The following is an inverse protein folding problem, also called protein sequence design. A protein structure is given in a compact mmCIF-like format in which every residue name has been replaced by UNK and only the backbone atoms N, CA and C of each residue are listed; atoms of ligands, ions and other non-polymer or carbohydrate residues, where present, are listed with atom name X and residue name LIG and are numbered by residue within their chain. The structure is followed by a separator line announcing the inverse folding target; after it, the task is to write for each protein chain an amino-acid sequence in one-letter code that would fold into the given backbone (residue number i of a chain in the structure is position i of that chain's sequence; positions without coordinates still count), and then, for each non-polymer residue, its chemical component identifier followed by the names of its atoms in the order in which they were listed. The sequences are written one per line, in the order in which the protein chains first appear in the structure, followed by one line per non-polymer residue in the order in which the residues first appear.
data_IF_498531491514
#
_entry.id   IF_498531491514
#
_cell.length_a   1.000
_cell.length_b   1.000
_cell.length_c   1.000
_cell.angle_alpha   90.00
_cell.angle_beta   90.00
_cell.angle_gamma   90.00
#
_symmetry.space_group_name_H-M   'P 1'
#
loop_
_entity.id
_entity.type
_entity.pdbx_description
1 polymer ?
#
# COMPACT_ATOMS: atom_id res chain seq x y z
N UNK A 1 -41.47 -25.77 -54.05
CA UNK A 1 -39.88 -26.29 -53.95
C UNK A 1 -39.54 -24.49 -53.73
N UNK A 2 -38.65 -24.60 -53.07
CA UNK A 2 -37.57 -23.70 -53.05
C UNK A 2 -37.95 -21.85 -52.87
N UNK A 3 -37.48 -21.08 -52.50
CA UNK A 3 -36.57 -20.93 -51.59
C UNK A 3 -36.46 -19.79 -50.55
N UNK A 4 -36.31 -20.15 -49.14
CA UNK A 4 -36.33 -19.39 -47.95
C UNK A 4 -35.10 -18.60 -47.76
N UNK A 5 -34.97 -17.34 -48.30
CA UNK A 5 -33.53 -16.84 -48.55
C UNK A 5 -33.35 -16.52 -46.72
N UNK A 6 -32.80 -17.43 -45.91
CA UNK A 6 -31.66 -17.06 -44.66
C UNK A 6 -30.45 -16.33 -45.08
N UNK A 7 -31.19 -14.87 -45.03
CA UNK A 7 -30.31 -13.69 -44.11
C UNK A 7 -29.39 -14.20 -43.27
N UNK A 8 -28.22 -15.16 -43.40
CA UNK A 8 -27.12 -15.10 -42.52
C UNK A 8 -26.62 -14.25 -41.37
N UNK A 9 -26.69 -13.91 -40.12
CA UNK A 9 -26.00 -12.63 -39.60
C UNK A 9 -25.18 -12.07 -39.85
N UNK A 10 -24.58 -11.13 -41.09
CA UNK A 10 -23.78 -10.41 -41.29
C UNK A 10 -22.51 -10.69 -40.06
N UNK A 11 -21.44 -10.93 -40.60
CA UNK A 11 -20.68 -10.82 -38.82
C UNK A 11 -20.70 -9.44 -38.62
N UNK A 12 -20.81 -8.99 -37.34
CA UNK A 12 -20.98 -8.02 -36.34
C UNK A 12 -19.59 -8.01 -36.22
N UNK A 13 -18.44 -7.46 -36.75
CA UNK A 13 -16.97 -7.31 -36.24
C UNK A 13 -17.53 -6.54 -35.33
N UNK A 14 -17.57 -6.09 -34.08
CA UNK A 14 -17.13 -5.19 -33.01
C UNK A 14 -16.70 -6.09 -31.97
N UNK A 15 -15.36 -6.04 -31.43
CA UNK A 15 -14.98 -5.74 -30.12
C UNK A 15 -15.39 -6.70 -29.19
N UNK A 16 -14.66 -7.79 -29.29
CA UNK A 16 -14.25 -8.46 -28.04
C UNK A 16 -13.09 -7.74 -27.36
N UNK A 17 -13.36 -7.36 -26.80
CA UNK A 17 -12.50 -6.40 -25.82
C UNK A 17 -10.87 -6.66 -25.40
N UNK A 18 -10.23 -6.37 -26.46
CA UNK A 18 -9.29 -6.60 -26.58
C UNK A 18 -8.64 -5.05 -25.73
N UNK A 19 -8.30 -5.84 -24.41
CA UNK A 19 -7.41 -4.38 -23.16
C UNK A 19 -6.47 -3.85 -23.85
N UNK A 20 -6.43 -3.34 -24.87
CA UNK A 20 -5.34 -2.32 -24.82
C UNK A 20 -4.88 -1.74 -23.42
N UNK A 21 -3.46 -2.39 -22.94
CA UNK A 21 -2.69 -1.55 -22.17
C UNK A 21 -2.22 -0.50 -23.24
N UNK A 22 -3.28 0.77 -22.85
CA UNK A 22 -2.19 1.88 -23.60
C UNK A 22 -1.89 2.55 -22.29
N UNK A 23 -0.19 2.98 -22.74
CA UNK A 23 0.37 3.73 -21.87
C UNK A 23 0.26 4.29 -20.97
N UNK A 24 -1.03 5.36 -21.73
CA UNK A 24 -2.11 6.40 -20.95
C UNK A 24 -3.38 5.69 -19.95
N UNK A 25 -3.32 4.49 -20.18
CA UNK A 25 -4.15 3.92 -19.31
C UNK A 25 -2.88 3.98 -17.98
N UNK A 26 -1.71 3.28 -18.08
CA UNK A 26 -0.98 2.98 -16.90
C UNK A 26 -1.04 4.36 -16.40
N UNK A 27 -0.46 5.25 -16.74
CA UNK A 27 -0.32 6.68 -15.90
C UNK A 27 -1.67 7.35 -15.65
N UNK A 28 -2.68 6.96 -15.92
CA UNK A 28 -3.58 7.52 -15.51
C UNK A 28 -4.13 6.71 -14.19
N UNK A 29 -3.94 5.58 -14.12
CA UNK A 29 -4.05 4.33 -12.85
C UNK A 29 -2.96 4.40 -12.02
N UNK A 30 -1.46 4.72 -11.88
CA UNK A 30 -0.80 4.54 -11.44
C UNK A 30 0.42 5.62 -11.36
N UNK A 31 -0.14 6.89 -11.98
CA UNK A 31 0.86 7.82 -11.84
C UNK A 31 1.44 8.38 -11.14
N UNK A 32 0.49 8.36 -9.79
CA UNK A 32 1.25 8.69 -8.63
C UNK A 32 2.45 7.47 -8.12
N UNK A 33 2.36 6.58 -8.34
CA UNK A 33 3.76 5.29 -8.33
C UNK A 33 4.77 5.73 -8.76
N UNK A 34 4.44 5.76 -10.16
CA UNK A 34 5.63 6.03 -11.55
C UNK A 34 6.27 7.52 -11.09
N UNK A 35 5.46 8.62 -10.40
CA UNK A 35 6.33 9.70 -10.05
C UNK A 35 6.77 9.36 -9.26
N UNK A 36 6.69 8.81 -8.33
CA UNK A 36 7.48 8.37 -6.87
C UNK A 36 8.75 7.52 -7.45
N UNK A 37 8.19 6.80 -8.23
CA UNK A 37 9.87 5.66 -8.46
C UNK A 37 10.51 6.70 -9.26
N UNK A 38 9.99 7.63 -10.29
CA UNK A 38 11.14 8.35 -11.27
C UNK A 38 11.85 9.50 -10.26
N UNK A 39 10.77 9.95 -9.27
CA UNK A 39 11.39 10.67 -8.50
C UNK A 39 12.75 9.94 -7.37
N UNK A 40 12.21 8.77 -7.15
CA UNK A 40 13.43 7.78 -5.87
C UNK A 40 15.19 7.79 -7.26
N UNK A 41 15.06 7.56 -7.86
CA UNK A 41 15.16 7.56 -9.56
C UNK A 41 16.99 8.51 -9.85
N UNK A 42 15.65 9.31 -9.78
CA UNK A 42 16.66 10.90 -9.93
C UNK A 42 17.47 11.16 -8.68
N UNK A 43 16.64 10.85 -7.39
CA UNK A 43 17.59 11.41 -6.38
C UNK A 43 18.81 10.27 -6.22
N UNK A 44 18.61 9.09 -6.76
CA UNK A 44 19.47 8.14 -6.46
C UNK A 44 21.12 8.65 -7.52
N UNK A 45 20.49 9.44 -8.20
CA UNK A 45 21.84 9.81 -9.18
C UNK A 45 22.27 11.05 -9.50
N UNK A 46 21.74 11.97 -8.21
CA UNK A 46 22.12 13.33 -8.31
C UNK A 46 23.17 13.37 -6.95
N UNK A 47 24.32 14.14 -7.04
CA UNK A 47 24.69 14.71 -5.22
C UNK A 47 23.89 14.91 -4.35
N UNK A 48 23.82 14.67 -3.31
CA UNK A 48 23.00 14.77 -2.43
C UNK A 48 21.61 14.35 -2.15
N UNK A 49 21.28 13.48 -3.15
CA UNK A 49 20.30 12.75 -2.99
C UNK A 49 19.80 11.71 -2.33
N UNK A 50 21.00 11.19 -2.05
CA UNK A 50 20.75 10.33 -0.62
C UNK A 50 20.44 10.77 0.86
N UNK A 51 21.04 12.13 0.68
CA UNK A 51 20.11 12.76 2.63
C UNK A 51 19.21 12.40 2.17
N UNK A 52 18.14 12.90 1.08
CA UNK A 52 16.78 12.79 1.32
C UNK A 52 15.70 11.62 1.20
N UNK A 53 16.81 10.43 0.70
CA UNK A 53 16.69 9.32 0.82
C UNK A 53 16.70 8.58 1.82
N UNK A 54 17.66 9.31 2.79
CA UNK A 54 18.24 8.70 3.91
C UNK A 54 17.01 8.61 5.41
N UNK A 55 15.61 8.61 5.44
CA UNK A 55 14.93 8.92 6.36
C UNK A 55 14.34 7.87 5.97
N UNK A 56 14.11 7.48 4.41
CA UNK A 56 13.52 6.10 4.14
C UNK A 56 14.38 4.91 4.13
N UNK A 57 15.25 5.04 4.23
CA UNK A 57 16.46 3.85 4.59
C UNK A 57 16.73 3.68 5.81
N UNK A 58 16.65 4.45 6.45
CA UNK A 58 16.01 4.02 8.30
C UNK A 58 14.80 3.45 8.21
N UNK A 59 14.06 4.27 7.76
CA UNK A 59 12.72 3.28 7.88
C UNK A 59 12.65 1.52 7.51
N UNK A 60 12.49 1.69 6.56
CA UNK A 60 13.17 0.00 5.86
C UNK A 60 13.92 -0.61 6.44
N UNK A 61 15.29 -0.01 7.31
CA UNK A 61 15.95 -0.63 7.95
C UNK A 61 15.31 -1.33 9.23
N UNK A 62 14.73 -0.24 9.96
CA UNK A 62 13.78 -0.16 10.98
C UNK A 62 12.48 -1.70 10.62
N UNK A 63 11.95 -1.58 9.68
CA UNK A 63 10.88 -2.31 9.02
C UNK A 63 11.66 -4.04 9.08
N UNK A 64 12.86 -3.99 8.68
CA UNK A 64 13.37 -5.12 8.50
C UNK A 64 13.84 -5.89 9.86
N UNK A 65 14.54 -5.17 10.65
CA UNK A 65 14.84 -5.14 12.50
C UNK A 65 13.10 -5.87 13.06
N UNK A 66 12.37 -4.97 12.32
CA UNK A 66 11.16 -5.45 13.56
C UNK A 66 10.38 -6.75 12.88
N UNK A 67 10.92 -7.36 11.72
CA UNK A 67 10.19 -8.65 11.40
C UNK A 67 11.16 -9.63 11.69
N UNK A 68 12.39 -9.36 11.96
CA UNK A 68 13.09 -10.46 13.15
C UNK A 68 12.79 -10.34 14.04
N UNK A 69 12.09 -9.21 14.78
CA UNK A 69 11.44 -9.26 15.81
C UNK A 69 10.23 -10.05 16.44
N UNK A 70 9.54 -10.32 15.16
CA UNK A 70 8.58 -10.66 15.29
C UNK A 70 8.24 -11.79 14.73
N UNK A 71 9.24 -12.19 14.22
CA UNK A 71 9.53 -13.66 14.23
C UNK A 71 9.94 -14.21 14.86
N UNK A 72 10.58 -14.11 15.81
CA UNK A 72 11.16 -14.42 17.35
C UNK A 72 10.04 -14.58 17.86
N UNK A 73 8.95 -13.86 18.03
CA UNK A 73 7.65 -13.38 19.27
C UNK A 73 6.89 -15.05 18.53
N UNK A 74 6.58 -14.82 17.35
CA UNK A 74 6.19 -16.07 16.62
C UNK A 74 6.53 -17.16 16.77
N UNK A 75 8.07 -17.52 17.15
CA UNK A 75 8.53 -18.79 17.02
C UNK A 75 8.69 -18.97 18.81
N UNK A 76 7.97 -17.96 19.44
CA UNK A 76 7.92 -18.42 21.24
C UNK A 76 8.93 -17.87 21.77
N UNK A 77 9.67 -17.01 21.04
CA UNK A 77 11.61 -16.34 21.43
C UNK A 77 10.75 -14.93 22.29
N UNK A 78 11.53 -14.04 22.09
CA UNK A 78 11.16 -12.71 22.40
C UNK A 78 12.36 -11.83 21.52
N UNK A 79 11.64 -10.37 21.95
CA UNK A 79 12.50 -9.42 21.32
C UNK A 79 13.21 -8.57 22.65
N UNK A 80 14.97 -8.37 22.79
CA UNK A 80 15.33 -7.99 24.07
C UNK A 80 15.19 -6.32 23.98
N UNK A 81 15.87 -6.01 22.34
CA UNK A 81 16.02 -4.92 22.25
C UNK A 81 16.12 -4.65 20.43
N UNK A 82 15.97 -3.24 19.87
CA UNK A 82 16.20 -2.72 18.64
C UNK A 82 17.30 -1.69 18.92
N UNK A 83 18.14 -1.33 17.97
CA UNK A 83 19.11 -0.20 17.60
C UNK A 83 19.17 -0.28 16.36
N UNK A 84 19.19 1.28 15.89
CA UNK A 84 19.59 1.68 14.63
C UNK A 84 20.57 2.80 14.79
N UNK A 85 21.36 3.01 13.50
CA UNK A 85 22.71 3.11 13.80
C UNK A 85 22.43 4.42 12.46
N UNK A 86 23.62 5.92 12.88
CA UNK A 86 23.72 6.11 11.78
C UNK A 86 24.23 6.32 10.32
N UNK A 87 25.13 4.85 10.33
CA UNK A 87 25.39 4.31 8.89
C UNK A 87 23.93 3.80 7.93
N UNK A 88 22.94 3.82 8.84
CA UNK A 88 21.90 3.13 8.25
C UNK A 88 21.76 1.76 8.95
N UNK A 89 21.90 1.38 9.62
CA UNK A 89 22.77 -0.12 9.74
C UNK A 89 21.52 -0.60 10.96
N UNK A 90 20.95 -1.35 10.68
CA UNK A 90 20.36 -2.14 12.26
C UNK A 90 20.43 -3.00 13.05
N UNK A 91 20.09 -3.62 13.73
CA UNK A 91 20.50 -4.22 14.98
C UNK A 91 19.25 -4.86 15.64
N UNK A 92 18.67 -5.94 15.52
CA UNK A 92 17.54 -6.43 16.74
C UNK A 92 18.23 -8.04 17.04
N UNK A 93 18.37 -7.83 18.53
CA UNK A 93 18.84 -8.69 19.80
C UNK A 93 17.35 -9.59 19.92
N UNK A 94 17.36 -10.67 19.37
CA UNK A 94 16.32 -11.30 19.35
C UNK A 94 16.53 -13.14 20.92
N UNK A 95 16.24 -13.26 21.11
CA UNK A 95 16.39 -14.79 21.58
C UNK A 95 15.19 -15.71 21.01
N UNK A 96 15.68 -16.94 20.91
CA UNK A 96 14.85 -18.03 19.94
C UNK A 96 15.37 -19.27 20.56
N UNK A 97 14.43 -20.32 20.56
CA UNK A 97 14.77 -21.40 21.31
C UNK A 97 15.82 -22.52 20.74
N UNK A 98 16.79 -22.03 19.70
CA UNK A 98 17.62 -22.82 19.54
C UNK A 98 17.42 -23.83 17.97
N UNK A 99 16.46 -24.03 18.14
CA UNK A 99 15.90 -24.96 17.08
C UNK A 99 16.32 -24.42 15.63
N UNK A 100 16.99 -25.20 14.59
CA UNK A 100 17.38 -24.49 13.70
C UNK A 100 16.89 -23.78 12.79
N UNK A 101 15.19 -24.53 12.16
CA UNK A 101 13.77 -24.10 11.63
C UNK A 101 13.29 -22.87 12.05
N UNK A 102 13.66 -22.75 13.07
CA UNK A 102 13.28 -21.64 13.90
C UNK A 102 13.69 -19.92 14.13
N UNK A 103 15.71 -20.78 14.08
CA UNK A 103 16.76 -19.68 14.20
C UNK A 103 16.59 -19.12 12.53
N UNK A 104 16.29 -20.17 11.27
CA UNK A 104 16.49 -20.00 9.82
C UNK A 104 15.19 -19.57 9.05
N UNK A 105 13.58 -19.47 10.40
CA UNK A 105 12.66 -18.70 10.00
C UNK A 105 12.78 -17.01 10.78
N UNK A 106 13.80 -16.78 11.63
CA UNK A 106 13.63 -15.80 11.92
C UNK A 106 14.84 -14.42 11.29
N UNK A 107 15.99 -15.27 11.06
CA UNK A 107 16.95 -14.79 9.62
C UNK A 107 16.34 -14.81 8.98
N UNK A 108 15.48 -15.01 7.96
CA UNK A 108 14.36 -15.07 6.68
C UNK A 108 13.70 -13.96 6.72
N UNK A 109 12.97 -13.46 8.09
CA UNK A 109 11.98 -12.54 8.31
C UNK A 109 12.53 -11.16 8.05
N UNK A 110 13.95 -10.86 8.15
CA UNK A 110 13.93 -9.13 7.41
C UNK A 110 13.40 -9.30 6.37
N UNK A 111 14.44 -10.45 5.30
CA UNK A 111 14.24 -9.66 3.89
C UNK A 111 12.69 -9.61 3.29
N UNK A 112 12.23 -10.91 3.84
CA UNK A 112 10.63 -11.28 3.33
C UNK A 112 10.15 -10.74 3.85
N UNK A 113 10.01 -10.38 5.30
CA UNK A 113 9.26 -9.44 5.93
C UNK A 113 9.31 -7.98 5.93
N UNK A 114 10.21 -7.87 5.00
CA UNK A 114 10.23 -6.02 4.51
C UNK A 114 10.03 -6.32 2.54
N UNK A 115 9.89 -6.97 1.93
CA UNK A 115 9.51 -7.39 0.73
C UNK A 115 7.95 -7.42 0.93
N UNK A 116 7.44 -8.33 1.52
CA UNK A 116 5.57 -8.38 2.12
C UNK A 116 5.41 -6.94 2.37
N UNK A 117 6.20 -6.50 3.67
CA UNK A 117 5.69 -4.65 3.99
C UNK A 117 5.36 -3.81 2.90
N UNK A 118 6.60 -4.06 2.32
CA UNK A 118 6.56 -2.89 0.79
C UNK A 118 5.33 -3.65 -0.52
N UNK A 119 5.38 -4.72 -0.69
CA UNK A 119 4.06 -4.57 -1.18
C UNK A 119 2.52 -4.35 -0.31
N UNK A 120 2.05 -4.88 0.81
CA UNK A 120 1.43 -4.42 1.37
C UNK A 120 1.18 -2.87 1.43
N UNK A 121 2.08 -2.15 1.34
CA UNK A 121 1.84 -0.62 1.18
C UNK A 121 1.62 -0.06 0.21
N UNK A 122 2.02 -1.13 -1.27
CA UNK A 122 1.66 -0.63 -2.23
C UNK A 122 0.87 -0.95 -2.87
N UNK A 123 -0.31 -2.07 -2.02
CA UNK A 123 -1.48 -2.94 -1.93
C UNK A 123 -2.01 -1.24 -1.55
N UNK A 124 -1.88 -0.64 -0.08
CA UNK A 124 -2.73 0.27 0.24
C UNK A 124 -2.99 1.67 -0.45
N UNK A 125 -2.22 2.14 -1.34
CA UNK A 125 -1.47 3.65 -1.34
C UNK A 125 -2.93 3.76 -2.68
N UNK A 126 -3.65 2.64 -3.19
CA UNK A 126 -4.40 2.84 -4.02
C UNK A 126 -6.01 3.99 -3.68
N UNK A 127 -5.82 3.72 -2.03
CA UNK A 127 -7.32 4.63 -1.76
C UNK A 127 -6.71 5.67 -0.92
N UNK A 128 -7.32 7.01 -0.91
CA UNK A 128 -7.07 7.88 -0.36
C UNK A 128 -6.91 8.03 1.02
N UNK A 129 -8.36 7.02 1.30
CA UNK A 129 -7.97 6.29 2.77
C UNK A 129 -7.23 5.17 3.39
N UNK A 130 -7.22 4.83 2.64
CA UNK A 130 -6.43 3.26 2.73
C UNK A 130 -4.60 4.17 3.15
N UNK A 131 -4.21 4.99 1.92
CA UNK A 131 -2.82 5.56 2.65
C UNK A 131 -2.56 6.59 3.41
N UNK A 132 -3.80 7.03 4.07
CA UNK A 132 -4.11 8.06 5.30
C UNK A 132 -3.97 6.90 6.53
N UNK A 133 -4.64 5.44 6.51
CA UNK A 133 -4.69 4.96 7.77
C UNK A 133 -3.01 4.32 7.72
N UNK A 134 -2.81 3.75 6.23
CA UNK A 134 -1.63 2.83 6.66
C UNK A 134 -0.64 4.11 6.90
N UNK A 135 -0.02 5.08 6.63
CA UNK A 135 0.55 6.13 7.26
C UNK A 135 0.73 6.39 8.84
N UNK A 136 -0.17 6.48 9.07
CA UNK A 136 -0.85 6.54 10.78
C UNK A 136 -0.43 5.51 11.45
N UNK A 137 -0.77 4.30 10.55
CA UNK A 137 -0.80 3.25 11.85
C UNK A 137 0.87 2.70 11.53
N UNK A 138 1.44 2.60 10.38
CA UNK A 138 2.93 2.75 10.55
C UNK A 138 3.07 3.47 11.74
N UNK A 139 3.44 5.15 11.41
CA UNK A 139 3.99 5.51 11.96
C UNK A 139 3.32 5.92 13.62
N UNK A 140 2.32 5.50 14.33
CA UNK A 140 1.81 4.63 15.08
C UNK A 140 2.91 3.23 16.07
N UNK A 141 3.35 2.72 14.72
CA UNK A 141 3.87 1.21 15.29
C UNK A 141 5.18 1.30 15.33
N UNK A 142 5.97 2.62 14.66
CA UNK A 142 6.92 3.27 14.52
C UNK A 142 7.30 3.78 16.42
N UNK A 143 6.16 4.39 16.46
CA UNK A 143 6.18 5.36 17.93
C UNK A 143 6.07 4.46 19.03
N UNK A 144 5.21 3.26 19.11
CA UNK A 144 5.20 2.21 20.13
C UNK A 144 6.76 1.22 19.93
N UNK A 145 7.40 1.35 18.79
CA UNK A 145 8.05 0.30 19.24
C UNK A 145 9.46 1.54 19.83
N UNK A 146 9.59 2.11 19.34
CA UNK A 146 10.47 3.46 20.02
C UNK A 146 10.63 3.12 21.47
N UNK A 147 9.22 3.80 22.62
CA UNK A 147 8.82 3.41 23.62
C UNK A 147 9.37 1.69 24.20
N UNK A 148 9.10 0.42 23.44
CA UNK A 148 9.15 -0.77 24.21
C UNK A 148 10.52 -1.38 23.58
N UNK A 149 10.94 -0.54 21.99
CA UNK A 149 12.12 -1.63 22.18
C UNK A 149 13.50 -1.36 21.75
N UNK A 150 13.09 -0.03 21.43
CA UNK A 150 14.09 0.88 20.91
C UNK A 150 15.12 1.09 21.85
N UNK A 151 16.83 1.04 21.94
CA UNK A 151 17.25 1.48 23.03
C UNK A 151 18.43 1.68 23.17
N UNK A 152 18.84 2.85 21.74
CA UNK A 152 19.89 3.83 21.59
C UNK A 152 19.18 4.85 21.42
N UNK A 153 20.47 6.07 21.68
CA UNK A 153 19.82 7.60 21.08
C UNK A 153 19.12 8.03 19.65
N UNK A 154 20.27 7.42 19.01
CA UNK A 154 20.46 7.84 17.51
C UNK A 154 19.06 7.57 17.18
N UNK A 155 18.76 6.06 17.55
CA UNK A 155 17.50 5.40 16.86
C UNK A 155 16.28 5.83 17.53
N UNK A 156 15.82 6.29 18.94
CA UNK A 156 15.21 7.15 19.21
C UNK A 156 14.71 8.31 18.67
N UNK A 157 15.59 9.10 18.39
CA UNK A 157 15.57 10.56 18.11
C UNK A 157 15.11 10.57 16.60
N UNK A 158 15.53 9.67 15.59
CA UNK A 158 15.25 9.33 13.95
C UNK A 158 14.40 8.53 14.49
N UNK A 159 14.10 7.56 14.49
CA UNK A 159 12.56 6.87 14.84
C UNK A 159 11.47 7.61 14.82
N UNK A 160 11.99 8.30 16.43
CA UNK A 160 10.28 8.84 16.85
C UNK A 160 10.27 10.55 15.86
N UNK A 161 11.60 11.18 15.05
CA UNK A 161 11.02 11.95 14.21
C UNK A 161 9.99 11.40 13.00
N UNK A 162 10.46 10.23 12.39
CA UNK A 162 9.95 9.49 11.68
C UNK A 162 8.58 9.26 11.85
N UNK A 163 8.44 8.71 12.47
CA UNK A 163 6.76 8.14 13.39
C UNK A 163 5.87 9.27 13.61
N UNK A 164 6.14 10.29 14.29
CA UNK A 164 5.84 11.25 14.34
C UNK A 164 5.65 12.64 12.74
N UNK A 165 6.43 12.21 11.95
CA UNK A 165 6.52 13.26 10.44
C UNK A 165 5.19 12.11 9.65
N UNK A 166 5.08 10.73 9.83
CA UNK A 166 4.20 9.69 8.99
C UNK A 166 2.38 10.09 9.81
N UNK A 167 2.57 9.76 11.20
CA UNK A 167 1.49 10.47 12.08
C UNK A 167 1.31 11.22 11.38
N UNK A 168 1.69 12.75 11.57
CA UNK A 168 1.48 14.59 11.04
C UNK A 168 0.85 14.10 9.64
N UNK A 169 1.85 13.75 9.00
CA UNK A 169 1.87 13.45 7.45
C UNK A 169 0.06 12.88 6.53
N UNK A 170 0.06 11.46 7.42
CA UNK A 170 -1.42 10.93 7.56
C UNK A 170 -2.57 11.96 8.32
N UNK A 171 -2.73 12.83 8.86
CA UNK A 171 -3.24 13.15 10.04
C UNK A 171 -4.00 14.58 9.23
N UNK A 172 -2.86 15.26 8.66
CA UNK A 172 -3.02 16.80 8.63
C UNK A 172 -3.11 17.28 6.77
N UNK A 173 -2.44 15.73 5.68
CA UNK A 173 -2.28 16.60 4.78
C UNK A 173 -3.40 16.22 3.54
N UNK A 174 -4.17 16.86 2.66
CA UNK A 174 -4.61 16.95 1.74
C UNK A 174 -4.70 15.24 1.35
N UNK A 175 -5.74 15.06 0.94
CA UNK A 175 -5.57 13.37 0.13
C UNK A 175 -4.64 13.26 -1.39
N UNK A 176 -4.86 14.70 -1.98
CA UNK A 176 -3.98 14.70 -2.77
C UNK A 176 -2.36 14.14 -2.39
N UNK A 177 -1.74 14.77 -1.60
CA UNK A 177 -0.45 15.05 -0.66
C UNK A 177 -0.17 13.77 -0.15
N UNK A 178 -1.41 13.24 0.66
CA UNK A 178 -0.94 11.95 1.45
C UNK A 178 -0.60 10.74 0.64
N UNK A 179 -1.33 10.77 -0.31
CA UNK A 179 -0.89 9.32 -1.45
C UNK A 179 -0.10 9.58 -2.41
N UNK A 180 0.95 10.83 -2.62
CA UNK A 180 1.91 11.30 -3.49
C UNK A 180 2.99 10.77 -2.60
N UNK A 181 3.01 11.12 -0.94
CA UNK A 181 4.10 10.82 0.03
C UNK A 181 3.88 9.31 0.54
N UNK A 182 2.97 8.57 0.65
CA UNK A 182 2.81 7.22 1.00
C UNK A 182 3.25 6.51 -0.32
N UNK A 183 2.95 6.87 -1.29
CA UNK A 183 3.45 6.08 -2.74
C UNK A 183 5.21 6.19 -2.53
N UNK A 184 6.00 7.18 -2.07
CA UNK A 184 7.09 7.61 -1.47
C UNK A 184 7.49 6.63 -1.27
N UNK A 185 7.03 6.13 0.67
CA UNK A 185 7.32 5.44 1.25
C UNK A 185 7.07 4.05 0.90
N UNK A 186 6.19 4.03 0.28
CA UNK A 186 5.90 2.06 -0.12
C UNK A 186 6.95 2.04 -1.41
N UNK A 187 6.85 2.53 -1.97
CA UNK A 187 7.83 2.83 -3.16
C UNK A 187 9.31 2.51 -2.36
N UNK A 188 10.08 3.27 -1.90
CA UNK A 188 11.30 3.04 -0.96
C UNK A 188 11.03 2.09 -0.44
N UNK A 189 10.24 1.23 0.60
CA UNK A 189 10.25 0.11 1.64
C UNK A 189 10.37 -1.18 0.36
N UNK A 190 9.52 -1.24 -0.70
CA UNK A 190 10.04 -2.11 -1.86
C UNK A 190 11.72 -2.00 -2.63
N UNK A 191 12.00 -0.86 -3.13
CA UNK A 191 12.88 -1.21 -4.07
C UNK A 191 14.67 -1.51 -2.71
N UNK A 192 14.10 -0.80 -1.25
CA UNK A 192 15.21 -1.40 -0.43
C UNK A 192 15.02 -2.80 -0.13
N UNK A 193 14.15 -3.73 -0.09
CA UNK A 193 14.26 -5.16 -0.57
C UNK A 193 15.26 -5.42 -1.34
N UNK A 194 15.36 -4.92 -2.94
CA UNK A 194 16.42 -5.23 -3.70
C UNK A 194 17.54 -4.35 -3.58
N UNK A 195 17.71 -3.27 -3.19
CA UNK A 195 19.29 -2.72 -2.88
C UNK A 195 19.95 -3.29 -1.66
N UNK A 196 19.47 -4.19 -1.12
CA UNK A 196 20.24 -5.00 -0.17
C UNK A 196 20.59 -6.32 -0.62
N UNK A 197 20.49 -6.77 -1.60
CA UNK A 197 21.34 -7.99 -2.29
C UNK A 197 22.58 -7.72 -1.85
N UNK A 198 23.35 -6.40 -2.07
CA UNK A 198 24.77 -6.35 -1.70
C UNK A 198 25.14 -7.51 -0.51
N UNK A 199 24.64 -7.20 0.14
CA UNK A 199 24.50 -7.57 2.27
C UNK A 199 24.30 -8.86 1.96
N UNK A 200 22.95 -9.65 1.01
CA UNK A 200 22.82 -10.90 0.94
C UNK A 200 24.02 -11.69 0.73
N UNK A 201 24.55 -11.55 -0.73
CA UNK A 201 25.69 -12.60 -0.90
C UNK A 201 26.70 -12.02 -0.50
N UNK A 202 27.19 -11.17 0.46
CA UNK A 202 28.20 -10.58 1.27
C UNK A 202 28.10 -12.01 2.22
N UNK A 203 29.34 -12.45 1.86
CA UNK A 203 30.10 -13.59 3.14
C UNK A 203 30.74 -13.67 4.02
N UNK A 204 31.34 -12.01 4.04
CA UNK A 204 32.39 -11.78 5.16
C UNK A 204 31.53 -11.04 6.48
N UNK A 205 31.86 -11.54 7.57
CA UNK A 205 31.50 -11.35 8.85
C UNK A 205 31.54 -9.54 8.56
N UNK A 206 30.22 -9.05 9.12
CA UNK A 206 30.42 -7.34 9.52
C UNK A 206 30.59 -7.22 11.11
N UNK A 207 30.99 -5.48 11.40
CA UNK A 207 31.06 -5.55 12.56
C UNK A 207 29.66 -4.19 12.73
N UNK A 208 28.19 -4.48 13.43
CA UNK A 208 27.51 -3.44 13.59
C UNK A 208 28.14 -3.43 15.39
N UNK A 209 28.34 -1.94 15.69
CA UNK A 209 28.66 -1.68 17.18
C UNK A 209 29.55 -2.54 17.99
N UNK A 210 30.38 -2.94 17.48
CA UNK A 210 31.56 -3.75 18.02
C UNK A 210 30.59 -5.20 18.04
N UNK A 211 30.00 -5.59 17.44
CA UNK A 211 29.02 -6.91 17.37
C UNK A 211 28.73 -7.61 15.95
N UNK A 212 29.81 -8.14 15.95
CA UNK A 212 30.40 -9.44 14.85
C UNK A 212 28.64 -9.91 14.47
N UNK A 213 28.62 -9.97 13.21
CA UNK A 213 27.33 -10.75 12.02
C UNK A 213 27.50 -10.64 11.41
N UNK A 214 26.99 -12.03 10.91
CA UNK A 214 26.81 -12.58 9.06
C UNK A 214 25.64 -12.29 8.23
N UNK A 215 25.57 -12.20 7.20
CA UNK A 215 24.47 -11.97 6.42
C UNK A 215 23.26 -12.91 7.01
N UNK A 216 21.93 -12.45 6.86
CA UNK A 216 20.51 -13.28 7.06
C UNK A 216 20.77 -14.21 6.22
N UNK A 217 21.42 -14.66 5.13
CA UNK A 217 21.11 -15.76 4.28
C UNK A 217 22.44 -16.22 4.55
N UNK A 218 23.34 -16.41 5.56
CA UNK A 218 24.51 -16.79 5.96
C UNK A 218 24.42 -17.75 6.97
N UNK A 219 23.79 -16.89 7.65
CA UNK A 219 22.78 -17.97 8.81
C UNK A 219 22.28 -18.53 8.58
N UNK A 220 20.84 -18.74 7.81
CA UNK A 220 19.99 -19.39 7.03
C UNK A 220 20.84 -21.02 6.66
N UNK A 221 21.98 -20.46 5.89
CA UNK A 221 22.58 -21.67 4.96
C UNK A 221 23.45 -22.11 6.52
N UNK A 222 23.81 -21.73 7.83
CA UNK A 222 24.49 -22.48 8.25
C UNK A 222 23.64 -23.34 9.47
N UNK A 223 22.19 -23.36 9.46
CA UNK A 223 20.67 -23.73 9.90
C UNK A 223 20.47 -24.59 8.89
N UNK A 224 20.34 -24.14 7.75
CA UNK A 224 19.54 -24.93 6.47
C UNK A 224 20.70 -26.04 5.39
N UNK A 225 20.18 -26.99 5.47
CA UNK A 225 20.92 -28.07 3.94
C UNK A 225 21.27 -26.95 2.60
N UNK A 226 21.26 -25.88 2.46
CA UNK A 226 21.10 -25.05 1.00
C UNK A 226 22.25 -23.90 1.38
N UNK A 227 22.73 -23.56 0.57
CA UNK A 227 24.16 -22.92 0.10
C UNK A 227 23.31 -20.98 0.26
N UNK A 228 23.64 -20.23 1.18
CA UNK A 228 23.55 -18.80 1.46
C UNK A 228 22.75 -18.13 -0.21
N UNK A 229 23.46 -18.09 -1.37
CA UNK A 229 23.16 -17.76 -2.76
C UNK A 229 21.51 -18.29 -2.95
N UNK A 230 21.22 -19.88 -2.82
CA UNK A 230 19.98 -20.23 -2.94
C UNK A 230 18.90 -19.45 -2.24
N UNK A 231 18.93 -19.41 -1.00
CA UNK A 231 18.34 -18.29 0.10
C UNK A 231 17.88 -16.93 -0.41
N UNK A 232 19.06 -16.23 -0.50
CA UNK A 232 19.00 -14.74 -1.31
C UNK A 232 18.18 -14.63 -2.46
N UNK A 233 18.95 -16.01 -3.45
CA UNK A 233 17.84 -15.50 -4.80
C UNK A 233 16.44 -16.11 -4.71
N UNK A 234 16.23 -16.68 -3.71
CA UNK A 234 14.31 -16.98 -2.98
C UNK A 234 13.98 -15.45 -2.47
N UNK A 235 14.53 -15.41 -1.92
CA UNK A 235 13.97 -13.55 -1.35
C UNK A 235 13.79 -12.51 -2.21
N UNK A 236 15.11 -12.38 -3.11
CA UNK A 236 14.92 -11.75 -4.12
C UNK A 236 14.07 -11.84 -5.09
N UNK A 237 13.44 -13.16 -5.57
CA UNK A 237 12.12 -13.47 -6.40
C UNK A 237 10.86 -13.00 -5.40
N UNK A 238 10.88 -13.38 -4.60
CA UNK A 238 9.73 -12.98 -3.13
C UNK A 238 9.46 -11.43 -3.29
N UNK A 239 10.51 -10.44 -2.98
CA UNK A 239 10.82 -8.83 -3.51
C UNK A 239 10.05 -8.27 -4.85
N UNK A 240 10.93 -9.17 -6.06
CA UNK A 240 9.79 -9.25 -7.37
C UNK A 240 8.79 -9.36 -7.01
N UNK A 241 8.34 -10.53 -6.64
CA UNK A 241 6.78 -10.93 -6.33
C UNK A 241 6.04 -10.08 -6.41
N UNK A 242 6.12 -9.57 -4.80
CA UNK A 242 5.72 -8.60 -4.05
C UNK A 242 5.03 -7.32 -4.87
N UNK A 243 6.72 -6.70 -5.44
CA UNK A 243 6.46 -5.55 -5.99
C UNK A 243 6.06 -5.84 -6.65
N UNK A 244 5.45 -6.73 -7.52
CA UNK A 244 4.64 -7.06 -8.94
C UNK A 244 2.96 -7.26 -8.07
N UNK A 245 2.94 -7.24 -7.40
CA UNK A 245 1.54 -7.97 -6.80
C UNK A 245 0.93 -6.58 -6.57
N UNK A 246 1.82 -5.49 -5.79
CA UNK A 246 1.59 -4.27 -5.04
C UNK A 246 1.51 -3.38 -6.25
N UNK A 247 2.29 -3.70 -7.44
CA UNK A 247 2.27 -2.57 -8.84
C UNK A 247 0.61 -3.16 -9.76
N UNK A 248 0.11 -4.40 -9.48
CA UNK A 248 -0.64 -4.87 -10.26
C UNK A 248 -1.33 -5.81 -10.15
N UNK A 249 -2.05 -6.07 -8.75
CA UNK A 249 -3.10 -6.27 -8.20
C UNK A 249 -3.92 -5.08 -7.55
N UNK A 250 -4.99 -4.42 -8.61
CA UNK A 250 -5.50 -3.86 -8.75
C UNK A 250 -7.03 -4.17 -7.65
N UNK A 251 -7.27 -3.82 -6.16
CA UNK A 251 -8.54 -3.36 -6.01
C UNK A 251 -9.38 -2.42 -7.12
N UNK A 252 -9.47 -2.54 -7.56
CA UNK A 252 -10.73 -1.57 -8.52
C UNK A 252 -11.83 -1.20 -6.81
N UNK A 253 -11.60 0.01 -6.39
CA UNK A 253 -12.79 0.88 -5.87
C UNK A 253 -13.58 0.31 -7.01
N UNK A 254 -14.91 -0.14 -6.60
CA UNK A 254 -16.17 -0.99 -6.70
C UNK A 254 -16.74 0.37 -7.45
N UNK A 255 -16.86 0.17 -8.73
CA UNK A 255 -17.12 1.46 -9.76
C UNK A 255 -18.16 1.83 -8.67
N UNK A 256 -18.64 3.51 -8.38
CA UNK A 256 -19.89 4.14 -8.38
C UNK A 256 -20.77 3.74 -9.21
N UNK A 257 -21.97 2.93 -9.43
CA UNK A 257 -22.85 2.94 -10.84
C UNK A 257 -22.38 4.34 -11.24
N UNK A 258 -22.56 4.00 -12.86
CA UNK A 258 -22.82 5.54 -13.37
C UNK A 258 -23.06 6.08 -13.02
N UNK A 259 -23.03 7.68 -12.48
CA UNK A 259 -23.41 8.62 -12.61
C UNK A 259 -24.55 9.36 -13.91
N UNK A 260 -24.98 8.02 -14.30
CA UNK A 260 -25.96 8.62 -15.42
C UNK A 260 -27.57 8.94 -14.65
N UNK A 261 -27.58 9.80 -13.88
CA UNK A 261 -28.70 10.75 -13.30
C UNK A 261 -28.85 12.13 -12.46
N UNK A 262 -27.54 12.69 -12.81
CA UNK A 262 -27.67 13.92 -12.24
C UNK A 262 -27.80 14.97 -13.04
N UNK A 263 -29.16 14.64 -13.65
CA UNK A 263 -29.55 16.09 -14.03
C UNK A 263 -31.08 15.92 -13.93
N UNK A 264 -31.72 17.27 -12.98
CA UNK A 264 -32.79 17.49 -13.22
C UNK A 264 -34.01 17.00 -12.20
N UNK A 265 -33.12 16.98 -10.77
CA UNK A 265 -34.37 17.31 -9.95
C UNK A 265 -34.49 18.67 -9.38
N UNK A 266 -33.77 19.22 -9.33
CA UNK A 266 -33.81 21.25 -9.02
C UNK A 266 -34.55 21.56 -10.64
N UNK A 267 -34.45 21.09 -12.08
CA UNK A 267 -35.32 21.73 -12.93
C UNK A 267 -37.28 21.18 -12.95
N UNK A 268 -36.96 19.92 -12.14
CA UNK A 268 -38.76 19.57 -11.97
C UNK A 268 -39.17 20.71 -10.51
N UNK A 269 -38.66 20.98 -9.62
CA UNK A 269 -39.14 21.91 -8.93
C UNK A 269 -39.26 23.29 -9.52
N UNK A 270 -38.29 23.71 -10.32
CA UNK A 270 -38.56 25.19 -10.35
C UNK A 270 -39.86 25.09 -11.79
N UNK A 271 -39.82 24.09 -12.63
CA UNK A 271 -41.11 23.97 -13.20
C UNK A 271 -42.33 24.05 -13.12
N UNK A 272 -42.44 22.81 -11.86
CA UNK A 272 -43.94 22.70 -11.21
C UNK A 272 -44.48 23.99 -10.70
N UNK A 273 -43.58 25.19 -10.11
CA UNK A 273 -43.73 26.78 -9.61
C UNK A 273 -44.94 27.21 -10.79
N UNK A 274 -44.48 27.02 -12.15
CA UNK A 274 -45.05 28.03 -13.14
C UNK A 274 -46.23 27.22 -13.39
N UNK A 275 -46.65 25.82 -13.44
CA UNK A 275 -47.72 25.05 -13.90
C UNK A 275 -49.10 25.16 -12.43
N UNK A 276 -48.76 26.02 -11.19
CA UNK A 276 -49.85 26.50 -10.17
C UNK A 276 -50.32 27.60 -10.44
N UNK A 277 -49.79 28.49 -10.83
CA UNK A 277 -49.89 29.54 -10.93
C UNK A 277 -51.45 30.27 -12.19
N UNK A 278 -50.96 28.65 -13.19
CA UNK A 278 -52.81 28.75 -14.12
C UNK A 278 -54.01 27.70 -13.95
N UNK A 279 -53.88 27.33 -12.40
CA UNK A 279 -55.31 26.44 -11.87
C UNK A 279 -56.37 27.13 -10.65
N UNK A 280 -55.90 28.44 -10.85
CA UNK A 280 -56.68 29.47 -10.20
C UNK A 280 -57.56 29.74 -11.25
N UNK A 281 -57.89 30.03 -12.62
CA UNK A 281 -58.43 30.39 -13.31
C UNK A 281 -59.90 29.05 -14.07
N UNK A 282 -59.42 27.83 -13.40
CA UNK A 282 -60.31 26.65 -14.23
C UNK A 282 -61.22 26.30 -13.00
N UNK A 283 -61.57 26.40 -11.92
CA UNK A 283 -62.46 26.28 -10.69
C UNK A 283 -64.02 27.02 -10.25
N UNK A 284 -64.14 27.54 -11.50
CA UNK A 284 -65.46 28.84 -11.75
C UNK A 284 -66.42 27.59 -12.28
N UNK A 285 -66.50 26.67 -13.10
CA UNK A 285 -67.61 25.78 -13.32
C UNK A 285 -67.71 24.62 -12.92
N UNK A 286 -68.73 23.95 -12.16
CA UNK A 286 -68.96 22.66 -12.03
C UNK A 286 -70.47 23.00 -10.64
N UNK A 287 -71.42 22.28 -10.98
CA UNK A 287 -72.55 22.29 -9.27
C UNK A 287 -71.98 21.49 -8.28
N UNK A 288 -72.66 21.87 -7.16
CA UNK A 288 -72.43 20.44 -6.15
C UNK A 288 -73.46 19.48 -5.87
N UNK A 289 -72.67 18.58 -5.93
CA UNK A 289 -73.80 17.36 -5.78
C UNK A 289 -73.54 17.38 -3.86
N UNK A 290 -74.11 17.32 -3.03
CA UNK A 290 -74.07 16.35 -1.42
C UNK A 290 -74.60 14.95 -2.01
N UNK A 291 -73.36 14.22 -0.94
CA UNK A 291 -73.98 12.38 -0.90
C UNK A 291 -73.44 12.35 0.59
N UNK A 292 -74.33 12.01 1.64
CA UNK A 292 -74.14 11.87 3.09
C UNK A 292 -73.29 10.57 3.21
N UNK A 293 -72.59 10.53 4.40
CA UNK A 293 -71.82 9.63 5.10
C UNK A 293 -73.06 8.83 6.32
N UNK A 294 -73.03 7.43 6.07
CA UNK A 294 -73.26 6.66 7.63
C UNK A 294 -72.47 5.75 7.65
N UNK A 295 -71.80 5.98 8.69
CA UNK A 295 -70.70 4.78 9.54
C UNK A 295 -72.03 3.92 10.15
N UNK A 296 -71.23 2.67 10.31
CA UNK A 296 -71.31 1.08 10.21
C UNK A 296 -71.55 0.91 12.13
N UNK A 297 -72.40 0.39 12.85
CA UNK A 297 -72.40 -0.06 14.30
C UNK A 297 -71.09 -0.85 14.50
#
# INVERSE_FOLDING_TARGET
MEDYDIQTPTAASSNSVRQEWSVLAVFERDGRLLRAVALIAVLMNIPYGVYVLYPFALFSTWVHESCHGLAAIVTGGRVLWLKVFPDGSGLALTETTGEAHKVAFVASAGYCGTAVAGGVLLLFRRTGRGARIGMVGVGLAVLISCGVLVRNAFGLVALVSIGLLLVTCGWKLPPRFVGEVYAVVAATCSLNAFTSITVLFDTEPFSIAGVVRQSDAQVVADELWLPYWFWATLWILLAVFMSSIGFFCAIEPGSEPPQSGRKSYLSAWTNNRKSETNKEELAEVLPQAEVVWQLPT
#
